data_IF_321385641392
#
_entry.id   IF_321385641392
#
_cell.length_a   1.000
_cell.length_b   1.000
_cell.length_c   1.000
_cell.angle_alpha   90.00
_cell.angle_beta   90.00
_cell.angle_gamma   90.00
#
_symmetry.space_group_name_H-M   'P 1'
#
loop_
_entity.id
_entity.type
_entity.pdbx_description
1 polymer ?
#
# COMPACT_ATOMS: atom_id res chain seq x y z
N UNK A 1 -11.14 1.20 -10.24
CA UNK A 1 -12.11 2.19 -11.29
C UNK A 1 -12.32 0.83 -12.12
N UNK A 2 -11.71 0.08 -12.86
CA UNK A 2 -11.71 -0.81 -13.82
C UNK A 2 -12.12 -2.21 -13.25
N UNK A 3 -11.76 -2.81 -12.07
CA UNK A 3 -12.62 -3.94 -11.75
C UNK A 3 -13.90 -3.40 -11.00
N UNK A 4 -14.22 -2.41 -10.85
CA UNK A 4 -15.69 -1.88 -10.40
C UNK A 4 -16.43 -1.65 -11.36
N UNK A 5 -16.15 -1.18 -12.44
CA UNK A 5 -16.78 -1.22 -14.04
C UNK A 5 -17.09 -2.48 -14.52
N UNK A 6 -15.85 -3.54 -14.35
CA UNK A 6 -16.20 -5.18 -14.54
C UNK A 6 -15.49 -5.14 -15.90
N UNK A 7 -14.40 -4.64 -16.40
CA UNK A 7 -14.05 -4.51 -17.33
C UNK A 7 -12.33 -5.47 -16.90
N UNK A 8 -12.04 -5.35 -15.76
CA UNK A 8 -11.28 -6.28 -14.96
C UNK A 8 -11.78 -7.01 -13.27
N UNK A 9 -11.70 -8.31 -13.64
CA UNK A 9 -12.59 -9.51 -12.70
C UNK A 9 -12.03 -9.09 -11.34
N UNK A 10 -10.58 -9.11 -11.42
CA UNK A 10 -10.25 -9.09 -9.92
C UNK A 10 -8.17 -7.81 -10.08
N UNK A 11 -8.44 -7.61 -8.95
CA UNK A 11 -7.64 -7.01 -8.83
C UNK A 11 -6.50 -6.88 -7.23
N UNK A 12 -5.45 -6.59 -7.27
CA UNK A 12 -4.38 -6.77 -5.85
C UNK A 12 -4.03 -4.79 -5.68
N UNK A 13 -4.85 -4.59 -4.74
CA UNK A 13 -4.64 -2.96 -4.25
C UNK A 13 -3.99 -2.89 -2.99
N UNK A 14 -3.26 -2.06 -2.53
CA UNK A 14 -3.51 -1.17 -1.22
C UNK A 14 -4.49 -0.73 -0.42
N UNK A 15 -4.58 -0.67 0.37
CA UNK A 15 -5.44 -0.16 1.48
C UNK A 15 -5.54 1.54 1.35
N UNK A 16 -4.54 1.74 1.58
CA UNK A 16 -4.06 3.56 1.11
C UNK A 16 -4.94 4.08 -0.32
N UNK A 17 -4.95 3.31 -1.58
CA UNK A 17 -5.58 3.48 -2.33
C UNK A 17 -7.77 3.32 -2.02
N UNK A 18 -7.83 2.37 -2.04
CA UNK A 18 -8.81 1.56 -1.46
C UNK A 18 -10.04 2.61 -0.20
N UNK A 19 -9.12 3.55 0.45
CA UNK A 19 -9.70 4.03 1.31
C UNK A 19 -10.94 5.53 0.75
N UNK A 20 -10.66 5.49 -0.67
CA UNK A 20 -11.67 6.64 -1.57
C UNK A 20 -12.80 5.94 -1.59
N UNK A 21 -12.89 4.52 -1.66
CA UNK A 21 -14.49 3.60 -1.77
C UNK A 21 -14.99 3.35 -0.87
N UNK A 22 -13.96 2.98 0.32
CA UNK A 22 -14.05 2.22 1.70
C UNK A 22 -13.38 3.45 2.61
N UNK A 23 -13.70 4.27 3.26
CA UNK A 23 -13.61 5.56 4.53
C UNK A 23 -12.99 4.57 5.22
N UNK A 24 -13.66 3.56 5.76
CA UNK A 24 -13.50 2.97 6.83
C UNK A 24 -11.36 1.93 6.90
N UNK A 25 -11.31 1.95 5.51
CA UNK A 25 -9.82 1.65 5.42
C UNK A 25 -8.97 2.19 6.01
N UNK A 26 -9.18 3.33 5.93
CA UNK A 26 -8.47 4.40 6.97
C UNK A 26 -7.51 3.72 8.35
N UNK A 27 -8.30 2.75 8.78
CA UNK A 27 -7.65 2.05 10.20
C UNK A 27 -6.33 1.98 10.08
N UNK A 28 -6.24 1.35 8.62
CA UNK A 28 -4.74 1.18 8.59
C UNK A 28 -4.02 2.16 8.66
N UNK A 29 -3.74 2.94 8.14
CA UNK A 29 -3.07 4.34 7.50
C UNK A 29 -2.61 4.88 9.02
N UNK A 30 -3.08 4.22 9.46
CA UNK A 30 -2.04 4.67 11.32
C UNK A 30 -0.92 4.30 11.52
N UNK A 31 0.10 5.20 11.56
CA UNK A 31 1.67 4.85 11.33
C UNK A 31 1.45 4.29 13.05
N UNK A 32 2.47 3.31 12.55
CA UNK A 32 3.18 2.58 13.80
C UNK A 32 2.48 1.53 14.31
N UNK A 33 1.49 1.33 14.05
CA UNK A 33 -0.08 0.40 14.79
C UNK A 33 0.82 -1.09 14.90
N UNK A 34 1.55 -1.49 13.30
CA UNK A 34 1.81 -2.79 13.25
C UNK A 34 3.54 -2.74 13.32
N UNK A 35 3.87 -3.67 14.35
CA UNK A 35 5.17 -3.44 14.39
C UNK A 35 5.96 -5.08 13.76
N UNK A 36 5.19 -6.02 13.44
CA UNK A 36 6.23 -7.06 12.81
C UNK A 36 4.72 -7.46 11.58
N UNK A 37 5.76 -8.18 10.81
CA UNK A 37 4.68 -9.08 10.32
C UNK A 37 3.80 -10.31 10.78
N UNK A 38 3.78 -10.57 11.94
CA UNK A 38 2.93 -11.30 12.96
C UNK A 38 1.81 -10.81 12.97
N UNK A 39 2.05 -9.50 13.46
CA UNK A 39 1.09 -8.29 14.14
C UNK A 39 -0.22 -8.15 13.00
N UNK A 40 0.73 -8.08 11.94
CA UNK A 40 0.01 -7.57 10.92
C UNK A 40 -0.96 -9.05 10.07
N UNK A 41 -0.62 -10.52 10.25
CA UNK A 41 -1.10 -11.16 10.16
C UNK A 41 -2.25 -11.57 10.83
N UNK A 42 -1.89 -11.45 12.16
CA UNK A 42 -2.80 -11.59 13.21
C UNK A 42 -3.85 -10.89 13.47
N UNK A 43 -4.12 -9.25 13.18
CA UNK A 43 -4.66 -8.60 13.03
C UNK A 43 -6.01 -8.58 11.29
N UNK A 44 -5.18 -8.55 10.43
CA UNK A 44 -5.73 -8.92 8.99
C UNK A 44 -6.89 -10.35 8.93
N UNK A 45 -5.97 -11.19 9.69
CA UNK A 45 -7.60 -12.53 9.76
C UNK A 45 -8.04 -12.62 11.08
N UNK A 46 -8.29 -11.01 11.68
CA UNK A 46 -8.91 -11.00 12.65
C UNK A 46 -10.55 -10.42 12.23
N UNK A 47 -11.80 -10.65 12.79
CA UNK A 47 -12.85 -10.38 12.65
C UNK A 47 -13.10 -8.90 12.34
N UNK A 48 -12.63 -7.78 13.12
CA UNK A 48 -12.67 -6.55 12.60
C UNK A 48 -11.83 -6.14 10.94
N UNK A 49 -10.94 -6.67 10.77
CA UNK A 49 -10.44 -6.54 9.62
C UNK A 49 -10.87 -7.10 8.48
N UNK A 50 -11.85 -8.56 8.45
CA UNK A 50 -12.47 -9.09 7.81
C UNK A 50 -13.84 -8.07 7.37
N UNK A 51 -14.34 -7.47 8.84
CA UNK A 51 -15.63 -6.38 8.45
C UNK A 51 -15.08 -5.69 7.56
N UNK A 52 -13.77 -4.89 8.21
CA UNK A 52 -13.69 -3.43 7.30
C UNK A 52 -13.08 -3.71 5.85
N UNK A 53 -13.00 -5.40 5.67
CA UNK A 53 -12.32 -5.32 4.43
C UNK A 53 -13.63 -5.31 3.89
N UNK A 54 -14.83 -5.70 3.81
CA UNK A 54 -16.24 -6.17 3.14
C UNK A 54 -16.86 -4.59 2.92
N UNK A 55 -16.88 -3.69 3.42
CA UNK A 55 -17.34 -2.30 3.34
C UNK A 55 -16.76 -1.57 2.02
N UNK A 56 -15.87 -2.50 0.90
CA UNK A 56 -15.59 -2.31 -0.62
C UNK A 56 -16.80 -2.37 -1.56
N UNK A 57 -18.12 -3.36 -0.84
CA UNK A 57 -18.84 -4.30 -1.12
C UNK A 57 -20.14 -2.73 -1.60
N UNK A 58 -20.15 -1.99 -1.07
CA UNK A 58 -20.89 -0.63 -1.64
C UNK A 58 -20.33 -0.27 -2.67
N UNK A 59 -19.63 -0.25 -3.25
CA UNK A 59 -18.87 0.25 -4.32
C UNK A 59 -18.77 -0.59 -5.54
N UNK A 60 -19.38 -2.01 -5.49
CA UNK A 60 -19.61 -2.90 -6.18
C UNK A 60 -18.69 -3.80 -6.77
N UNK A 61 -17.55 -3.96 -5.49
CA UNK A 61 -16.49 -4.95 -5.32
C UNK A 61 -17.04 -5.78 -4.19
N UNK A 62 -15.83 -7.14 -4.27
CA UNK A 62 -15.91 -8.32 -3.17
C UNK A 62 -14.80 -8.13 -3.03
N UNK A 63 -14.37 -8.32 -1.46
CA UNK A 63 -13.54 -8.46 -0.48
C UNK A 63 -13.13 -9.85 -0.56
N UNK A 64 -11.88 -10.62 -0.79
CA UNK A 64 -11.78 -12.11 -0.87
C UNK A 64 -10.65 -12.27 0.55
N UNK A 65 -9.40 -11.44 0.32
CA UNK A 65 -8.54 -11.37 1.48
C UNK A 65 -7.83 -10.04 1.45
N UNK A 66 -6.78 -9.79 3.05
CA UNK A 66 -5.82 -9.11 3.01
C UNK A 66 -4.59 -9.85 2.71
N UNK A 67 -3.67 -9.54 2.22
CA UNK A 67 -2.53 -9.63 1.79
C UNK A 67 -1.17 -8.62 2.24
N UNK A 68 0.26 -9.09 2.53
CA UNK A 68 0.89 -7.83 2.96
C UNK A 68 1.48 -7.34 1.48
N UNK A 69 1.00 -5.89 1.27
CA UNK A 69 2.13 -4.98 0.81
C UNK A 69 3.78 -4.53 1.02
N UNK A 70 3.86 -5.22 2.60
CA UNK A 70 5.02 -4.99 2.72
C UNK A 70 5.14 -4.02 4.19
N UNK A 71 6.58 -3.94 4.12
CA UNK A 71 6.75 -2.73 5.05
C UNK A 71 7.20 -1.41 4.64
N UNK A 72 7.02 -0.68 5.14
CA UNK A 72 7.44 1.35 4.71
C UNK A 72 8.53 1.49 5.13
N UNK A 73 9.44 2.33 4.37
CA UNK A 73 10.56 2.96 4.53
C UNK A 73 10.88 4.37 3.59
N UNK A 74 12.13 5.04 4.04
CA UNK A 74 12.50 6.13 3.38
C UNK A 74 13.68 5.28 2.05
N UNK A 75 13.52 5.36 1.25
CA UNK A 75 14.89 5.11 0.02
C UNK A 75 15.24 6.76 -0.72
N UNK A 76 16.10 7.02 -0.38
CA UNK A 76 17.01 8.13 -0.45
C UNK A 76 18.10 8.12 -1.87
N UNK A 77 17.74 8.89 -2.38
CA UNK A 77 19.04 9.39 -3.55
C UNK A 77 20.49 9.67 -2.69
N UNK A 78 20.64 10.30 -1.77
CA UNK A 78 22.28 10.59 -1.39
C UNK A 78 22.32 10.36 0.47
N UNK A 79 21.27 11.45 0.77
CA UNK A 79 20.71 11.80 2.58
C UNK A 79 20.35 10.44 3.27
N UNK A 80 20.97 9.65 4.19
CA UNK A 80 20.29 8.99 5.14
C UNK A 80 19.35 10.09 5.91
N UNK A 81 17.95 9.48 5.59
CA UNK A 81 17.34 9.60 7.24
C UNK A 81 18.19 9.09 8.48
N UNK A 82 17.91 9.96 9.51
CA UNK A 82 18.25 9.83 10.71
C UNK A 82 17.60 10.50 11.52
N UNK A 83 17.02 11.76 11.33
CA UNK A 83 16.35 12.42 12.38
C UNK A 83 15.41 14.11 11.39
N UNK A 84 15.03 14.58 11.86
CA UNK A 84 13.80 14.87 10.95
C UNK A 84 14.67 16.48 10.66
N UNK A 85 15.52 16.98 11.24
CA UNK A 85 16.57 17.70 10.36
C UNK A 85 16.99 17.68 9.25
N UNK A 86 17.32 16.31 9.27
CA UNK A 86 18.34 15.69 8.07
C UNK A 86 16.81 15.76 6.81
N UNK A 87 15.66 15.78 6.87
CA UNK A 87 14.50 15.52 5.98
C UNK A 87 14.32 17.26 5.14
N UNK A 88 15.00 18.57 6.22
CA UNK A 88 14.76 19.42 6.28
C UNK A 88 14.85 20.22 4.58
N UNK A 89 13.86 20.24 3.71
CA UNK A 89 14.24 20.69 2.18
C UNK A 89 13.91 19.54 1.44
N UNK A 90 14.06 17.95 1.48
CA UNK A 90 13.71 17.33 0.74
C UNK A 90 12.43 16.79 0.67
N UNK A 91 12.46 16.76 -0.78
CA UNK A 91 11.25 16.32 -1.70
C UNK A 91 11.11 14.87 -1.49
N UNK A 92 10.17 13.98 -0.99
CA UNK A 92 9.76 13.03 -0.80
C UNK A 92 8.46 12.44 -1.58
N UNK A 93 8.80 11.47 -1.90
CA UNK A 93 7.65 10.98 -2.88
C UNK A 93 6.45 10.34 -1.66
N UNK A 94 5.24 10.18 -1.74
CA UNK A 94 4.57 9.38 -1.13
C UNK A 94 3.14 9.31 -2.43
N UNK A 95 2.66 8.08 -1.71
CA UNK A 95 1.08 7.81 -2.45
C UNK A 95 0.81 8.89 -2.65
N UNK A 96 -0.74 8.67 -3.30
CA UNK A 96 -1.83 9.79 -2.99
C UNK A 96 -2.41 9.42 -1.87
N UNK A 97 -2.13 9.62 -0.83
CA UNK A 97 -2.63 9.32 0.51
C UNK A 97 -2.29 10.33 1.43
N UNK A 98 -3.27 10.67 1.86
CA UNK A 98 -3.22 12.25 2.97
C UNK A 98 -2.02 11.77 4.35
N UNK A 99 -2.43 10.49 4.88
CA UNK A 99 -1.75 10.15 5.83
C UNK A 99 -0.28 9.72 6.00
N UNK A 100 0.29 9.50 4.50
CA UNK A 100 1.28 9.19 3.87
C UNK A 100 1.99 10.41 3.76
N UNK A 101 1.58 11.74 3.41
CA UNK A 101 1.70 13.08 3.10
C UNK A 101 2.06 13.37 4.70
N UNK A 102 1.29 13.76 5.34
CA UNK A 102 1.30 13.76 6.61
C UNK A 102 2.85 13.65 7.70
N UNK A 103 2.73 12.06 7.47
CA UNK A 103 3.70 11.41 8.14
C UNK A 103 5.08 11.91 7.77
N UNK A 104 5.72 12.18 6.75
CA UNK A 104 6.40 13.02 5.38
C UNK A 104 6.71 14.61 6.32
N UNK A 105 5.40 15.05 6.38
CA UNK A 105 5.71 16.47 6.84
C UNK A 105 6.39 16.32 8.50
N UNK A 106 5.64 15.45 9.22
CA UNK A 106 5.91 15.60 10.48
C UNK A 106 7.38 14.97 10.39
N UNK A 107 7.96 14.21 9.67
CA UNK A 107 9.56 13.87 9.78
C UNK A 107 10.41 14.70 9.00
N UNK A 108 9.83 16.00 8.84
CA UNK A 108 10.59 17.06 8.27
C UNK A 108 10.72 17.30 6.75
N UNK A 109 10.37 16.38 5.45
CA UNK A 109 10.51 16.55 4.38
C UNK A 109 9.48 17.43 3.76
N UNK A 110 9.33 17.25 2.30
CA UNK A 110 8.31 18.08 1.50
C UNK A 110 7.15 16.32 0.81
N UNK A 111 6.42 16.34 1.49
CA UNK A 111 5.70 15.36 0.35
C UNK A 111 5.26 15.88 -0.62
N UNK A 112 5.51 14.58 -2.12
CA UNK A 112 4.87 14.61 -3.39
C UNK A 112 4.76 13.71 -3.45
N UNK A 113 3.31 13.93 -3.92
CA UNK A 113 1.78 12.75 -3.89
C UNK A 113 2.40 12.49 -5.63
N UNK A 114 2.70 11.39 -6.09
CA UNK A 114 2.78 10.91 -7.68
C UNK A 114 2.38 9.62 -7.49
N UNK A 115 2.50 9.27 -8.80
CA UNK A 115 2.01 7.35 -9.22
C UNK A 115 3.61 7.10 -9.09
N UNK A 116 3.05 5.58 -8.75
CA UNK A 116 4.47 4.59 -9.13
C UNK A 116 5.28 4.97 -10.53
N UNK A 117 4.57 4.93 -11.56
CA UNK A 117 4.47 4.55 -13.02
C UNK A 117 5.50 5.98 -13.03
N UNK A 118 5.71 7.36 -12.07
CA UNK A 118 6.21 8.61 -12.57
C UNK A 118 7.78 8.54 -11.29
N UNK A 119 7.48 7.72 -10.39
CA UNK A 119 8.74 7.40 -9.61
C UNK A 119 10.19 7.77 -10.46
N UNK A 120 10.45 6.45 -11.52
CA UNK A 120 11.67 6.46 -11.51
C UNK A 120 12.42 7.62 -12.23
N UNK A 121 11.59 8.29 -12.90
CA UNK A 121 11.69 9.44 -13.44
C UNK A 121 12.17 10.68 -12.80
N UNK A 122 11.58 10.75 -11.88
CA UNK A 122 11.54 12.15 -10.58
C UNK A 122 12.51 11.47 -10.19
N UNK A 123 13.05 10.13 -9.83
CA UNK A 123 14.41 10.04 -8.75
C UNK A 123 15.57 10.54 -9.61
N UNK A 124 15.59 10.18 -11.28
CA UNK A 124 16.61 9.75 -11.67
C UNK A 124 16.73 11.37 -12.32
N UNK A 125 16.14 12.13 -12.42
CA UNK A 125 16.37 13.51 -13.07
C UNK A 125 16.12 14.26 -11.66
N UNK A 126 16.28 13.98 -10.63
CA UNK A 126 16.17 14.76 -9.22
C UNK A 126 15.12 15.68 -9.01
N UNK A 127 14.32 15.58 -9.72
CA UNK A 127 12.74 16.47 -9.06
C UNK A 127 12.50 16.34 -7.62
N UNK A 128 12.61 14.93 -7.36
CA UNK A 128 12.67 14.19 -5.62
C UNK A 128 13.87 13.18 -5.28
N UNK A 129 13.75 13.77 -3.66
CA UNK A 129 15.28 13.44 -3.01
C UNK A 129 15.18 12.09 -2.81
N UNK A 130 13.85 11.59 -2.54
CA UNK A 130 13.52 10.34 -2.34
C UNK A 130 12.39 9.95 -2.67
N UNK A 131 11.63 8.40 -1.66
CA UNK A 131 10.84 7.83 -1.73
C UNK A 131 10.37 7.29 -0.36
N UNK A 132 8.75 7.38 -0.02
CA UNK A 132 8.26 6.54 0.52
C UNK A 132 8.03 4.74 0.14
N UNK A 133 8.76 3.98 0.10
CA UNK A 133 9.18 2.36 -0.52
C UNK A 133 9.21 1.48 0.65
N UNK A 134 9.02 -0.05 0.41
CA UNK A 134 9.57 -0.86 1.09
C UNK A 134 10.43 -1.04 0.15
N UNK A 135 11.32 -2.41 0.86
CA UNK A 135 12.67 -2.86 0.59
C UNK A 135 12.34 -3.88 -1.06
N UNK A 136 11.17 -4.39 -0.74
CA UNK A 136 11.29 -5.42 -1.96
C UNK A 136 11.11 -4.00 -3.20
N UNK A 137 10.14 -3.67 -2.98
CA UNK A 137 9.95 -2.47 -4.23
C UNK A 137 11.01 -1.76 -4.88
N UNK A 138 11.85 -1.45 -3.63
CA UNK A 138 13.33 -0.43 -4.04
C UNK A 138 14.32 -1.77 -5.07
N UNK A 139 13.95 -2.93 -4.65
CA UNK A 139 14.73 -3.90 -5.62
C UNK A 139 13.99 -3.83 -6.99
N UNK A 140 12.79 -4.56 -6.56
CA UNK A 140 12.28 -4.58 -8.29
C UNK A 140 12.06 -3.71 -8.94
N UNK A 141 11.70 -2.58 -8.75
CA UNK A 141 11.49 -1.07 -9.44
C UNK A 141 12.89 -0.62 -9.76
N UNK A 142 14.21 -1.60 -9.59
CA UNK A 142 15.24 -0.77 -9.81
C UNK A 142 15.89 0.55 -9.18
N UNK A 143 15.11 0.94 -8.12
CA UNK A 143 15.27 2.24 -7.55
C UNK A 143 16.50 2.22 -6.61
N UNK A 144 17.46 1.25 -6.20
CA UNK A 144 18.87 1.28 -5.73
C UNK A 144 19.54 1.73 -7.25
N UNK A 145 19.45 1.89 -8.19
CA UNK A 145 20.59 1.79 -9.09
C UNK A 145 20.61 3.56 -8.83
N UNK A 146 19.66 4.34 -8.27
CA UNK A 146 19.33 5.78 -8.13
C UNK A 146 19.76 5.82 -6.78
N UNK A 147 19.21 5.18 -5.89
CA UNK A 147 18.97 5.68 -4.33
C UNK A 147 20.30 5.04 -3.66
N UNK A 148 21.10 5.69 -2.65
CA UNK A 148 22.23 5.12 -2.14
C UNK A 148 21.93 4.70 -1.18
N UNK A 149 20.92 5.47 -0.37
CA UNK A 149 20.53 4.92 1.26
C UNK A 149 18.68 3.73 0.76
N UNK A 150 18.85 3.55 2.34
CA UNK A 150 17.68 3.22 2.87
C UNK A 150 17.38 3.00 4.49
N UNK A 151 16.74 3.90 4.76
CA UNK A 151 16.14 4.46 6.32
C UNK A 151 15.05 3.40 6.42
N UNK A 152 15.11 2.29 7.36
CA UNK A 152 13.91 1.11 7.74
C UNK A 152 13.28 1.84 9.03
N UNK A 153 12.80 2.55 8.67
CA UNK A 153 11.59 3.92 9.73
C UNK A 153 10.48 2.91 9.92
N UNK A 154 10.02 1.91 9.31
CA UNK A 154 8.71 1.13 9.82
C UNK A 154 7.59 2.01 10.02
N UNK A 155 7.43 3.25 9.61
CA UNK A 155 6.07 3.80 9.74
C UNK A 155 4.65 3.52 9.30
N UNK A 156 4.83 2.42 8.18
CA UNK A 156 3.55 1.71 7.91
C UNK A 156 4.09 0.20 7.63
N UNK A 157 3.54 -0.83 7.68
CA UNK A 157 2.71 -1.85 7.50
C UNK A 157 1.65 -1.81 6.24
N UNK A 158 1.76 -1.72 4.99
CA UNK A 158 0.46 -1.42 4.24
C UNK A 158 -0.03 -2.93 3.83
N UNK A 159 -1.20 -2.92 4.12
CA UNK A 159 -2.38 -3.90 3.92
C UNK A 159 -2.39 -3.97 1.96
N UNK A 160 -2.00 -5.17 1.59
CA UNK A 160 -2.53 -4.62 0.18
C UNK A 160 -4.10 -6.09 0.64
N UNK A 161 -4.99 -5.71 -0.56
CA UNK A 161 -5.99 -6.72 -0.82
C UNK A 161 -5.97 -7.61 -1.72
N UNK A 162 -7.18 -8.26 -2.43
CA UNK A 162 -7.57 -8.67 -3.12
C UNK A 162 -8.55 -8.78 -3.23
N UNK A 163 -8.95 -7.71 -4.57
CA UNK A 163 -10.85 -7.20 -4.89
C UNK A 163 -11.25 -7.78 -6.05
N UNK A 164 -12.29 -8.35 -6.26
CA UNK A 164 -13.52 -9.02 -7.25
C UNK A 164 -14.43 -7.93 -7.93
N UNK A 165 -14.72 -7.82 -8.99
CA UNK A 165 -16.11 -7.15 -9.55
C UNK A 165 -17.14 -8.46 -8.57
N UNK A 166 -18.49 -7.46 -7.96
CA UNK A 166 -18.94 -7.81 -7.11
C UNK A 166 -19.93 -8.73 -7.93
N UNK A 167 -20.18 -8.22 -8.90
CA UNK A 167 -21.48 -9.01 -10.11
C UNK A 167 -21.01 -9.87 -10.49
N UNK A 168 -19.69 -10.33 -11.09
CA UNK A 168 -18.76 -11.25 -11.87
C UNK A 168 -18.40 -12.16 -10.52
N UNK A 169 -17.98 -11.70 -9.30
CA UNK A 169 -17.88 -12.66 -8.17
C UNK A 169 -19.58 -13.63 -7.94
N UNK A 170 -20.40 -13.28 -7.73
CA UNK A 170 -21.69 -13.49 -7.86
C UNK A 170 -22.37 -14.67 -8.68
N UNK A 171 -22.01 -14.12 -10.03
CA UNK A 171 -22.55 -14.97 -11.06
C UNK A 171 -21.45 -16.15 -11.16
N UNK A 172 -20.12 -16.30 -10.16
CA UNK A 172 -19.59 -17.42 -10.22
C UNK A 172 -20.58 -18.66 -9.72
N UNK A 173 -20.36 -19.82 -9.86
CA UNK A 173 -20.84 -21.17 -8.90
C UNK A 173 -20.04 -21.44 -8.07
N UNK A 174 -20.81 -21.86 -7.19
CA UNK A 174 -20.18 -21.73 -5.64
C UNK A 174 -18.98 -22.67 -5.35
N UNK A 175 -19.10 -23.57 -5.99
CA UNK A 175 -17.77 -24.52 -6.08
C UNK A 175 -16.36 -23.86 -7.06
N UNK A 176 -16.63 -23.02 -8.12
CA UNK A 176 -15.94 -22.41 -8.30
C UNK A 176 -15.37 -21.06 -7.69
N UNK A 177 -16.11 -20.70 -6.81
CA UNK A 177 -16.27 -19.35 -5.66
C UNK A 177 -15.31 -19.97 -4.45
N UNK A 178 -15.47 -21.24 -4.21
CA UNK A 178 -14.88 -21.62 -2.93
C UNK A 178 -13.19 -21.88 -3.47
N UNK A 179 -13.41 -22.36 -4.69
CA UNK A 179 -11.88 -22.83 -5.10
C UNK A 179 -10.97 -21.85 -4.75
N UNK A 180 -11.47 -20.76 -5.64
CA UNK A 180 -10.90 -19.03 -5.81
C UNK A 180 -10.93 -18.89 -4.63
N UNK A 181 -11.58 -18.71 -3.38
CA UNK A 181 -11.44 -17.94 -2.13
C UNK A 181 -10.12 -18.63 -1.58
N UNK A 182 -10.19 -19.98 -1.27
CA UNK A 182 -8.98 -20.92 -0.60
C UNK A 182 -8.10 -20.93 -1.17
N UNK A 183 -7.72 -20.64 -2.67
CA UNK A 183 -6.21 -20.79 -3.29
C UNK A 183 -5.64 -19.31 -3.30
N UNK A 184 -6.67 -18.22 -3.21
CA UNK A 184 -6.25 -16.96 -3.29
C UNK A 184 -5.83 -16.74 -1.40
N UNK A 185 -6.84 -16.72 -0.71
CA UNK A 185 -5.97 -16.75 0.77
C UNK A 185 -4.85 -17.49 1.20
N UNK A 186 -4.47 -18.95 0.51
CA UNK A 186 -3.24 -19.68 0.51
C UNK A 186 -2.26 -18.92 -0.15
N UNK A 187 -2.43 -18.71 -0.82
CA UNK A 187 -1.24 -17.42 -1.62
C UNK A 187 -1.19 -16.07 -1.17
N UNK A 188 -1.94 -15.76 -0.17
CA UNK A 188 -1.56 -14.29 0.92
C UNK A 188 -0.91 -14.44 2.44
N UNK A 189 -1.14 -15.52 2.85
CA UNK A 189 -0.03 -15.99 3.53
C UNK A 189 1.62 -15.66 3.45
#
# INVERSE_FOLDING_TARGET
ESTRMGALQMCFITSAISQAVAPSHRAWAMPYILKTAEDFYKFAYGPVAIELGNDVEKAGLKFITWASAGERGLVMRDKCFTNPQTMKGLKIRVMQDPYQASIIQHMGGIPVPMSLAELYTALQTGQIDGAELGPSLTVSGKYHDICKAYARTLQFRIPGEVLANLAWWKGLPPDVRKVLEDGIRFGSL
#
